data_IF_966530257131
#
_entry.id   IF_966530257131
#
_cell.length_a   1.000
_cell.length_b   1.000
_cell.length_c   1.000
_cell.angle_alpha   90.00
_cell.angle_beta   90.00
_cell.angle_gamma   90.00
#
_symmetry.space_group_name_H-M   'P 1'
#
loop_
_entity.id
_entity.type
_entity.pdbx_description
1 polymer ?
#
# COMPACT_ATOMS: atom_id res chain seq x y z
N UNK A 1 11.14 -3.43 -18.78
CA UNK A 1 10.54 -2.43 -18.83
C UNK A 1 8.77 -2.97 -17.65
N UNK A 2 8.67 -2.41 -16.57
CA UNK A 2 7.62 -3.38 -15.70
C UNK A 2 6.81 -2.82 -16.62
N UNK A 3 5.79 -4.27 -16.99
CA UNK A 3 4.76 -4.08 -18.30
C UNK A 3 3.23 -4.48 -17.24
N UNK A 4 3.61 -4.88 -15.96
CA UNK A 4 1.99 -5.01 -15.43
C UNK A 4 2.41 -3.92 -13.84
N UNK A 5 2.59 -2.52 -14.08
CA UNK A 5 2.24 -1.50 -13.46
C UNK A 5 1.15 -1.89 -12.75
N UNK A 6 0.63 -1.69 -11.35
CA UNK A 6 -0.80 -1.94 -10.50
C UNK A 6 -1.37 -0.30 -10.38
N UNK A 7 -2.45 -0.67 -10.13
CA UNK A 7 -3.09 0.79 -9.59
C UNK A 7 -2.12 2.36 -9.11
N UNK A 8 -1.68 1.73 -8.26
CA UNK A 8 -1.22 2.74 -7.26
C UNK A 8 0.53 2.91 -7.80
N UNK A 9 0.82 4.22 -8.22
CA UNK A 9 2.51 5.00 -8.10
C UNK A 9 1.79 6.23 -7.38
N UNK A 10 3.32 6.25 -6.25
CA UNK A 10 3.56 7.15 -5.78
C UNK A 10 5.11 7.64 -5.51
N UNK A 11 5.69 8.81 -4.93
CA UNK A 11 6.75 9.23 -4.77
C UNK A 11 6.85 9.54 -3.26
N UNK A 12 8.48 9.25 -3.21
CA UNK A 12 8.06 9.83 -1.47
C UNK A 12 9.44 10.17 -1.44
N UNK A 13 9.87 11.35 -1.14
CA UNK A 13 11.02 12.43 -1.59
C UNK A 13 11.98 11.99 -0.38
N UNK A 14 11.35 11.94 0.61
CA UNK A 14 12.35 10.96 1.79
C UNK A 14 12.93 10.05 1.40
N UNK A 15 12.40 9.02 0.87
CA UNK A 15 12.73 7.78 -0.06
C UNK A 15 13.57 7.96 -0.59
N UNK A 16 13.53 9.17 -1.69
CA UNK A 16 14.16 9.10 -2.38
C UNK A 16 13.72 8.25 -3.52
N UNK A 17 12.47 7.48 -3.60
CA UNK A 17 11.98 6.30 -4.27
C UNK A 17 10.53 6.50 -4.85
N UNK A 18 9.84 6.38 -6.36
CA UNK A 18 8.79 6.33 -6.56
C UNK A 18 8.36 4.39 -6.30
N UNK A 19 7.27 4.21 -5.90
CA UNK A 19 6.97 3.12 -5.84
C UNK A 19 5.45 2.53 -6.65
N UNK A 20 5.39 1.39 -6.74
CA UNK A 20 3.88 1.23 -7.54
C UNK A 20 3.78 -0.57 -6.78
N UNK A 21 2.86 -0.88 -7.59
CA UNK A 21 2.68 -2.71 -7.38
C UNK A 21 2.56 -2.95 -8.94
N UNK A 22 3.42 -4.57 -8.61
CA UNK A 22 3.70 -5.15 -9.81
C UNK A 22 2.90 -6.41 -9.64
N UNK A 23 2.07 -7.10 -10.70
CA UNK A 23 1.92 -8.39 -10.39
C UNK A 23 3.35 -9.14 -11.19
N UNK A 24 3.07 -10.48 -10.24
CA UNK A 24 4.09 -11.49 -10.19
C UNK A 24 3.91 -12.86 -9.34
N UNK A 25 4.32 -13.66 -9.99
CA UNK A 25 4.26 -15.14 -9.32
C UNK A 25 2.70 -15.39 -8.82
N UNK A 26 1.44 -14.89 -9.19
CA UNK A 26 0.10 -14.79 -8.95
C UNK A 26 0.16 -13.96 -8.05
N UNK A 27 0.99 -12.76 -7.28
CA UNK A 27 0.56 -12.10 -6.36
C UNK A 27 0.85 -10.28 -6.98
N UNK A 28 1.03 -9.87 -5.87
CA UNK A 28 0.79 -8.54 -6.38
C UNK A 28 2.15 -7.79 -5.29
N UNK A 29 3.13 -7.54 -5.86
CA UNK A 29 4.53 -7.24 -4.96
C UNK A 29 4.31 -5.27 -4.89
N UNK A 30 4.72 -4.77 -3.57
CA UNK A 30 5.18 -3.81 -3.42
C UNK A 30 6.98 -3.40 -3.95
N UNK A 31 6.85 -2.58 -5.08
CA UNK A 31 8.25 -2.55 -5.69
C UNK A 31 8.56 -0.82 -5.76
N UNK A 32 9.56 -0.95 -5.27
CA UNK A 32 10.72 0.91 -5.54
C UNK A 32 10.89 0.86 -6.57
N UNK A 33 10.92 1.97 -7.48
CA UNK A 33 12.37 2.70 -8.25
C UNK A 33 13.38 3.79 -7.65
N UNK A 34 14.46 3.40 -7.26
CA UNK A 34 15.25 4.28 -6.88
C UNK A 34 15.39 5.38 -7.82
N UNK A 35 15.11 6.99 -6.96
CA UNK A 35 15.43 8.54 -8.44
C UNK A 35 16.64 8.29 -8.43
N UNK A 36 17.79 8.13 -8.01
CA UNK A 36 18.89 8.51 -8.45
C UNK A 36 19.67 7.66 -9.26
N UNK A 37 19.74 6.08 -8.80
CA UNK A 37 20.63 5.30 -9.32
C UNK A 37 19.41 4.36 -10.63
N UNK A 38 18.38 5.01 -10.64
CA UNK A 38 17.27 3.70 -11.57
C UNK A 38 16.92 2.60 -10.91
N UNK A 39 17.21 1.92 -9.88
CA UNK A 39 17.24 0.32 -9.34
C UNK A 39 15.83 0.09 -9.11
N UNK A 40 15.61 -1.03 -9.93
CA UNK A 40 13.83 -1.82 -9.77
C UNK A 40 14.34 -2.52 -8.60
N UNK A 41 13.39 -2.41 -7.08
CA UNK A 41 13.34 -3.83 -6.54
C UNK A 41 11.76 -4.30 -6.06
N UNK A 42 11.75 -5.15 -5.96
CA UNK A 42 10.51 -6.06 -5.41
C UNK A 42 10.51 -5.96 -4.14
N UNK A 43 9.98 -5.51 -3.15
CA UNK A 43 10.28 -5.64 -1.79
C UNK A 43 9.92 -6.67 -0.69
N UNK A 44 8.19 -6.73 -1.28
CA UNK A 44 7.47 -7.49 -0.39
C UNK A 44 6.20 -8.01 -1.31
N UNK A 45 5.77 -9.19 -1.13
CA UNK A 45 4.02 -9.54 -1.26
C UNK A 45 3.43 -9.31 -0.77
N UNK A 46 2.54 -8.39 -1.31
CA UNK A 46 1.11 -7.81 -0.47
C UNK A 46 0.22 -9.02 -0.62
N UNK A 47 -0.46 -8.98 0.38
CA UNK A 47 -2.09 -9.87 0.47
C UNK A 47 -2.72 -9.29 -0.51
N UNK A 48 -3.20 -10.60 -0.86
CA UNK A 48 -4.36 -10.67 -2.40
C UNK A 48 -5.81 -9.40 -2.27
N UNK A 49 -5.83 -9.24 -1.07
CA UNK A 49 -7.02 -8.56 -0.91
C UNK A 49 -6.69 -6.92 -0.66
N UNK A 50 -5.24 -6.57 -1.36
CA UNK A 50 -4.67 -4.98 -1.42
C UNK A 50 -5.61 -4.35 -2.35
N UNK A 51 -6.13 -3.10 -1.82
CA UNK A 51 -6.58 -2.57 -3.58
C UNK A 51 -5.97 -1.12 -3.47
N UNK A 52 -4.88 -0.66 -2.39
CA UNK A 52 -4.25 0.39 -2.58
C UNK A 52 -3.30 0.48 -1.50
N UNK A 53 -2.07 1.31 -1.44
CA UNK A 53 -1.14 1.36 -0.09
C UNK A 53 -0.56 3.27 -0.51
N UNK A 54 -0.41 3.48 0.94
CA UNK A 54 0.42 4.93 0.70
C UNK A 54 1.49 4.79 1.88
N UNK A 55 2.36 5.57 1.55
CA UNK A 55 3.56 5.63 2.32
C UNK A 55 2.91 6.59 3.56
N UNK A 56 3.13 6.11 4.92
CA UNK A 56 3.57 6.88 6.27
C UNK A 56 4.70 7.73 6.52
N UNK A 57 5.80 7.57 6.30
CA UNK A 57 7.32 8.05 6.35
C UNK A 57 7.82 7.26 5.28
N UNK A 58 8.96 7.84 5.36
CA UNK A 58 10.69 7.34 4.31
C UNK A 58 10.53 5.96 4.75
N UNK A 59 10.13 5.09 5.99
CA UNK A 59 10.30 3.28 5.92
C UNK A 59 8.93 2.78 6.09
N UNK A 60 8.12 3.09 5.85
CA UNK A 60 6.63 2.56 6.13
C UNK A 60 5.51 3.11 5.22
N UNK A 61 4.90 1.85 4.95
CA UNK A 61 3.93 2.12 3.68
C UNK A 61 2.59 1.78 4.59
N UNK A 62 1.03 2.19 4.55
CA UNK A 62 0.02 1.69 4.96
C UNK A 62 -0.64 1.18 3.83
N UNK A 63 -1.45 -0.21 4.01
CA UNK A 63 -2.18 -0.54 3.06
C UNK A 63 -3.21 -1.34 3.56
N UNK A 64 -4.33 -1.60 3.33
CA UNK A 64 -5.64 -2.07 4.12
C UNK A 64 -6.21 -3.64 3.49
N UNK A 65 -6.81 -4.15 4.40
CA UNK A 65 -7.31 -5.39 4.38
C UNK A 65 -8.90 -5.43 4.47
N UNK A 66 -10.21 -5.40 3.94
CA UNK A 66 -11.23 -4.85 4.30
C UNK A 66 -11.42 -3.77 5.15
N UNK A 67 -11.47 -3.29 6.03
CA UNK A 67 -11.59 -2.08 6.84
C UNK A 67 -10.40 -1.88 7.84
N UNK A 68 -9.49 -2.98 7.74
CA UNK A 68 -8.21 -2.88 8.28
C UNK A 68 -7.17 -2.18 8.14
N UNK A 69 -6.50 -1.41 8.71
CA UNK A 69 -5.18 -0.72 7.87
C UNK A 69 -3.67 -1.44 8.97
N UNK A 70 -2.59 -1.45 8.14
CA UNK A 70 -1.85 -2.47 8.05
C UNK A 70 -0.68 -1.21 7.86
N UNK A 71 0.49 -1.36 8.75
CA UNK A 71 1.77 -0.57 8.48
C UNK A 71 2.92 -1.74 8.58
N UNK A 72 3.82 -1.57 7.56
CA UNK A 72 4.76 -2.17 7.06
C UNK A 72 6.13 -1.69 6.94
N UNK A 73 7.23 -1.94 7.50
CA UNK A 73 8.28 -1.85 6.76
C UNK A 73 8.72 -1.96 5.87
N UNK A 74 9.68 -0.95 4.73
CA UNK A 74 9.85 -1.16 3.46
C UNK A 74 11.35 -2.26 3.42
N UNK A 75 12.44 -2.15 4.57
CA UNK A 75 13.26 -2.28 4.36
C UNK A 75 13.53 -3.83 5.40
N UNK A 76 12.55 -4.12 6.42
CA UNK A 76 12.13 -5.00 7.49
C UNK A 76 10.90 -6.01 6.90
N UNK A 77 10.48 -6.24 6.03
CA UNK A 77 9.14 -6.43 5.95
C UNK A 77 8.50 -7.81 6.66
N UNK A 78 9.86 -8.29 7.50
CA UNK A 78 8.83 -9.45 8.24
C UNK A 78 8.11 -8.76 9.39
N UNK A 79 8.01 -7.66 9.87
CA UNK A 79 6.94 -7.18 10.84
C UNK A 79 5.90 -6.25 10.53
N UNK A 80 4.90 -6.64 10.30
CA UNK A 80 3.66 -6.33 9.67
C UNK A 80 3.01 -6.03 11.11
N UNK A 81 2.20 -4.40 11.92
CA UNK A 81 2.09 -3.83 12.22
C UNK A 81 0.70 -3.50 12.44
N UNK A 82 -0.64 -3.86 12.96
CA UNK A 82 -1.89 -2.98 12.65
C UNK A 82 -1.73 -2.01 13.18
N UNK A 83 -2.75 -0.95 12.44
CA UNK A 83 -2.62 0.44 13.30
C UNK A 83 -4.33 0.82 13.18
N UNK A 84 -5.02 0.84 12.49
CA UNK A 84 -6.61 1.00 12.40
C UNK A 84 -7.15 -0.23 12.48
N UNK A 85 -8.80 -0.27 12.62
CA UNK A 85 -9.91 -1.09 12.72
C UNK A 85 -10.97 -0.20 12.60
N UNK A 86 -11.43 -0.22 11.19
CA UNK A 86 -12.83 0.82 10.59
C UNK A 86 -13.93 -0.24 10.37
N UNK A 87 -13.78 -1.26 10.88
CA UNK A 87 -15.02 -2.63 10.72
C UNK A 87 -16.13 -2.37 10.70
N UNK A 88 -16.14 -1.53 11.91
CA UNK A 88 -17.47 -1.02 12.44
C UNK A 88 -18.10 0.17 11.44
N UNK A 89 -17.34 1.02 10.57
CA UNK A 89 -17.68 2.01 9.53
C UNK A 89 -17.67 1.82 8.28
N UNK A 90 -16.95 0.64 8.38
CA UNK A 90 -16.49 0.62 6.44
C UNK A 90 -16.71 -0.90 6.44
N UNK A 91 -16.94 -1.00 5.07
CA UNK A 91 -17.01 -2.55 4.25
C UNK A 91 -15.50 -3.15 4.26
N UNK A 92 -14.99 -2.54 3.00
CA UNK A 92 -13.68 -2.50 1.83
C UNK A 92 -13.14 -1.17 1.83
N UNK A 93 -11.47 -1.10 2.28
CA UNK A 93 -11.03 0.18 1.89
C UNK A 93 -10.33 -0.04 0.80
N UNK A 94 -10.76 0.70 -0.55
CA UNK A 94 -10.58 0.88 -1.54
C UNK A 94 -9.38 1.92 -2.54
N UNK A 95 -9.14 2.89 -1.36
CA UNK A 95 -8.25 3.92 -1.78
C UNK A 95 -7.73 4.34 -0.59
N UNK A 96 -5.67 4.69 -0.24
CA UNK A 96 -5.63 5.58 0.79
C UNK A 96 -4.77 6.81 0.50
N UNK A 97 -4.50 7.20 1.28
CA UNK A 97 -3.71 8.98 1.54
C UNK A 97 -3.11 9.25 2.41
N UNK A 98 -2.05 9.14 3.01
CA UNK A 98 -1.67 9.82 3.84
C UNK A 98 -0.92 10.86 4.07
N UNK A 99 -0.94 12.10 4.75
CA UNK A 99 -0.58 13.50 4.47
C UNK A 99 -0.71 14.49 5.88
N UNK A 100 0.22 15.05 6.46
CA UNK A 100 0.61 15.66 7.91
C UNK A 100 -0.04 15.30 9.20
N UNK A 101 0.08 13.80 8.61
CA UNK A 101 -0.22 12.92 10.12
C UNK A 101 -1.81 12.34 10.23
N UNK A 102 -2.61 12.70 9.16
CA UNK A 102 -4.01 12.50 8.61
C UNK A 102 -4.20 11.66 7.62
N UNK A 103 -4.66 10.20 8.14
CA UNK A 103 -5.05 8.97 7.02
C UNK A 103 -6.26 9.42 6.06
N UNK A 104 -6.29 9.84 4.92
CA UNK A 104 -7.50 9.54 4.44
C UNK A 104 -7.46 8.38 3.24
N UNK A 105 -9.32 8.07 3.46
CA UNK A 105 -9.35 6.62 2.41
C UNK A 105 -10.46 6.60 1.53
N UNK A 106 -11.05 5.86 0.81
CA UNK A 106 -11.98 6.00 0.12
C UNK A 106 -12.64 4.22 0.74
N UNK A 107 -13.77 4.32 1.71
CA UNK A 107 -14.72 3.34 2.12
C UNK A 107 -15.51 2.66 0.85
N UNK A 108 -15.64 1.56 0.53
CA UNK A 108 -17.33 0.83 -0.25
C UNK A 108 -17.66 0.51 1.00
N UNK A 109 -19.19 0.73 1.15
CA UNK A 109 -19.60 0.21 1.90
C UNK A 109 -20.37 -1.03 1.49
N UNK A 110 -20.65 -2.32 2.79
CA UNK A 110 -20.87 -3.40 2.15
C UNK A 110 -22.51 -3.13 1.47
N UNK A 111 -22.64 -4.26 0.54
CA UNK A 111 -23.21 -4.23 -0.54
C UNK A 111 -24.48 -4.96 0.73
N UNK A 112 -25.22 -3.87 0.98
CA UNK A 112 -26.71 -4.78 1.70
C UNK A 112 -26.93 -5.20 0.95
N UNK A 113 -27.19 -6.75 0.78
CA UNK A 113 -28.09 -7.31 -0.13
C UNK A 113 -29.56 -7.28 0.87
N UNK A 114 -30.61 -6.54 0.39
CA UNK A 114 -31.94 -6.62 0.86
C UNK A 114 -32.48 -7.86 0.27
#
# INVERSE_FOLDING_TARGET
MANDIGRSLSYNAAAHAFSFTVNADSQQWFTTLDDENKQVQRRFALPEQVQDYTWVDENHIAYAIGAKVFRRNVSNPTEIQPWYDFAEYCGQISRMNYLNETLAFVCEQRSNEQ
#
